data_IF_131637989415
#
_entry.id   IF_131637989415
#
_cell.length_a   1.000
_cell.length_b   1.000
_cell.length_c   1.000
_cell.angle_alpha   90.00
_cell.angle_beta   90.00
_cell.angle_gamma   90.00
#
_symmetry.space_group_name_H-M   'P 1'
#
loop_
_entity.id
_entity.type
_entity.pdbx_description
1 polymer ?
#
# COMPACT_ATOMS: atom_id res chain seq x y z
N UNK A 1 -19.54 -12.51 10.75
CA UNK A 1 -19.18 -12.40 9.07
C UNK A 1 -17.66 -12.24 8.83
N UNK A 2 -16.73 -11.80 8.88
CA UNK A 2 -15.64 -12.07 8.61
C UNK A 2 -15.42 -13.15 8.43
N UNK A 3 -15.13 -14.39 9.01
CA UNK A 3 -14.38 -15.61 9.32
C UNK A 3 -15.19 -16.31 7.56
N UNK A 4 -16.36 -15.98 7.35
CA UNK A 4 -17.30 -16.57 6.41
C UNK A 4 -16.87 -15.72 5.24
N UNK A 5 -16.72 -14.74 5.06
CA UNK A 5 -15.89 -14.09 3.43
C UNK A 5 -14.77 -14.55 3.95
N UNK A 6 -13.54 -14.61 4.44
CA UNK A 6 -12.09 -15.21 4.57
C UNK A 6 -12.32 -16.63 4.05
N UNK A 7 -13.32 -17.32 4.29
CA UNK A 7 -13.53 -19.06 3.77
C UNK A 7 -14.21 -18.80 2.72
N UNK A 8 -14.91 -18.18 1.84
CA UNK A 8 -14.91 -18.06 0.75
C UNK A 8 -13.81 -17.53 -0.27
N UNK A 9 -12.97 -16.33 0.40
CA UNK A 9 -12.32 -16.29 -0.77
C UNK A 9 -11.07 -17.94 -0.87
N UNK A 10 -10.97 -18.23 -0.05
CA UNK A 10 -9.97 -19.34 -0.51
C UNK A 10 -10.65 -20.32 -0.34
N UNK A 11 -11.95 -20.93 -0.64
CA UNK A 11 -12.44 -21.66 -1.63
C UNK A 11 -12.21 -20.95 -3.14
N UNK A 12 -12.36 -19.86 -3.35
CA UNK A 12 -12.45 -19.27 -4.75
C UNK A 12 -10.89 -19.40 -4.89
N UNK A 13 -9.56 -18.86 -4.38
CA UNK A 13 -8.32 -19.48 -4.68
C UNK A 13 -7.72 -20.71 -4.81
N UNK A 14 -8.42 -21.45 -4.05
CA UNK A 14 -8.30 -23.10 -4.06
C UNK A 14 -8.90 -23.07 -5.48
N UNK A 15 -9.68 -23.34 -5.87
CA UNK A 15 -10.50 -23.11 -7.39
C UNK A 15 -9.25 -22.64 -8.51
N UNK A 16 -8.85 -21.68 -8.32
CA UNK A 16 -7.73 -20.97 -9.30
C UNK A 16 -6.65 -21.34 -9.11
N UNK A 17 -6.14 -22.41 -8.14
CA UNK A 17 -4.97 -23.34 -8.16
C UNK A 17 -5.08 -24.95 -8.64
N UNK A 18 -6.48 -25.32 -8.87
CA UNK A 18 -6.84 -26.31 -9.23
C UNK A 18 -6.80 -27.12 -8.03
N UNK A 19 -6.90 -26.77 -7.04
CA UNK A 19 -6.71 -27.86 -5.98
C UNK A 19 -8.69 -27.75 -4.90
N UNK A 20 -8.67 -28.55 -4.57
CA UNK A 20 -9.76 -29.11 -3.62
C UNK A 20 -9.65 -28.18 -2.32
N UNK A 21 -8.82 -28.00 -1.73
CA UNK A 21 -8.49 -27.20 -0.63
C UNK A 21 -7.43 -26.54 -0.48
N UNK A 22 -7.19 -25.26 0.13
CA UNK A 22 -5.52 -24.68 0.17
C UNK A 22 -4.99 -25.38 1.49
N UNK A 23 -3.73 -25.52 1.35
CA UNK A 23 -2.97 -25.98 3.07
C UNK A 23 -2.64 -24.39 3.39
N UNK A 24 -2.52 -24.47 4.55
CA UNK A 24 -1.89 -23.37 5.43
C UNK A 24 -0.92 -22.79 4.25
N UNK A 25 0.06 -22.94 4.01
CA UNK A 25 1.24 -22.24 3.57
C UNK A 25 0.97 -21.64 2.03
N UNK A 26 -0.03 -21.73 1.74
CA UNK A 26 -0.97 -21.59 0.14
C UNK A 26 -1.65 -20.11 0.34
N UNK A 27 -1.99 -19.94 1.98
CA UNK A 27 -2.34 -18.33 2.03
C UNK A 27 -1.89 -17.03 1.36
N UNK A 28 -0.42 -16.96 1.03
CA UNK A 28 -0.02 -16.11 0.69
C UNK A 28 0.73 -16.81 -0.69
N UNK A 29 0.02 -17.43 -1.29
CA UNK A 29 0.53 -17.70 -2.51
C UNK A 29 0.34 -17.04 -3.43
N UNK A 30 0.85 -16.39 -4.81
CA UNK A 30 0.36 -15.82 -5.66
C UNK A 30 -0.06 -16.27 -6.99
N UNK A 31 -1.46 -15.93 -7.33
CA UNK A 31 -2.00 -16.52 -8.38
C UNK A 31 -1.06 -16.97 -9.69
N UNK A 32 -1.22 -18.28 -10.39
CA UNK A 32 -0.50 -18.47 -11.30
C UNK A 32 -0.63 -17.47 -12.46
N UNK A 33 -1.36 -16.67 -12.65
CA UNK A 33 -1.61 -15.95 -13.74
C UNK A 33 -0.64 -14.39 -13.27
N UNK A 34 0.52 -14.15 -12.38
CA UNK A 34 0.55 -12.94 -11.85
C UNK A 34 0.91 -12.34 -12.93
N UNK A 35 1.05 -10.76 -13.02
CA UNK A 35 1.75 -10.25 -13.94
C UNK A 35 3.39 -9.71 -12.91
N UNK A 36 4.87 -10.24 -14.31
CA UNK A 36 5.76 -10.13 -13.84
C UNK A 36 6.42 -8.85 -14.46
N UNK A 37 5.68 -8.09 -15.01
CA UNK A 37 5.92 -7.05 -15.72
C UNK A 37 6.86 -5.91 -14.56
N UNK A 38 7.71 -5.07 -15.17
CA UNK A 38 8.53 -4.12 -14.09
C UNK A 38 7.83 -2.47 -14.99
N UNK A 39 8.19 -2.14 -13.51
CA UNK A 39 7.30 -0.87 -13.53
C UNK A 39 8.49 0.08 -12.93
N UNK A 40 8.86 1.61 -14.03
CA UNK A 40 10.06 1.92 -13.71
C UNK A 40 9.31 3.03 -12.68
N UNK A 41 10.26 3.65 -11.55
CA UNK A 41 10.05 4.18 -11.07
C UNK A 41 9.55 5.49 -11.37
N UNK A 42 9.86 6.27 -12.81
CA UNK A 42 9.60 7.23 -13.47
C UNK A 42 7.98 7.34 -13.85
N UNK A 43 7.68 5.82 -13.78
CA UNK A 43 6.20 5.32 -14.07
C UNK A 43 5.08 4.94 -12.80
N UNK A 44 6.08 4.88 -12.02
CA UNK A 44 5.14 4.47 -10.37
C UNK A 44 4.76 5.99 -10.04
N UNK A 45 5.90 6.92 -9.88
CA UNK A 45 5.19 8.76 -9.82
C UNK A 45 4.42 9.40 -10.83
N UNK A 46 4.22 8.74 -11.76
CA UNK A 46 3.56 9.15 -13.06
C UNK A 46 1.93 8.64 -12.34
N UNK A 47 2.17 7.47 -11.85
CA UNK A 47 1.07 6.96 -11.82
C UNK A 47 0.21 7.40 -10.20
N UNK A 48 1.11 7.73 -9.59
CA UNK A 48 0.74 8.15 -7.87
C UNK A 48 0.51 9.31 -7.59
N UNK A 49 1.16 10.56 -8.42
CA UNK A 49 1.13 12.01 -8.50
C UNK A 49 -0.24 11.61 -9.18
N UNK A 50 -0.87 11.02 -10.38
CA UNK A 50 -1.54 11.17 -11.32
C UNK A 50 -3.08 10.87 -10.93
N UNK A 51 -2.71 10.15 -10.04
CA UNK A 51 -4.26 9.62 -8.90
C UNK A 51 -4.33 10.41 -7.63
N UNK A 52 -3.34 10.95 -7.59
CA UNK A 52 -3.46 11.90 -6.13
C UNK A 52 -4.08 13.34 -6.84
N UNK A 53 -4.02 14.00 -7.95
CA UNK A 53 -4.31 15.30 -8.46
C UNK A 53 -5.63 15.07 -9.39
N UNK A 54 -6.06 13.87 -9.22
CA UNK A 54 -7.40 13.60 -9.82
C UNK A 54 -8.71 13.70 -8.46
N UNK A 55 -7.80 13.35 -7.56
CA UNK A 55 -8.70 13.33 -6.37
C UNK A 55 -8.63 14.91 -5.66
N UNK A 56 -7.54 15.37 -5.68
CA UNK A 56 -7.10 16.83 -4.89
C UNK A 56 -5.72 17.14 -5.50
N UNK A 57 -5.79 18.40 -6.65
CA UNK A 57 -4.21 18.76 -6.92
C UNK A 57 -3.24 19.18 -5.63
N UNK A 58 -4.14 19.36 -4.59
CA UNK A 58 -3.13 20.35 -3.32
C UNK A 58 -2.28 18.61 -3.00
N UNK A 59 -3.30 17.74 -2.71
CA UNK A 59 -2.67 16.47 -2.17
C UNK A 59 -1.28 15.92 -3.23
N UNK A 60 -1.43 16.10 -4.46
CA UNK A 60 -0.40 15.89 -5.61
C UNK A 60 0.59 16.32 -5.39
N UNK A 61 0.38 18.13 -4.64
CA UNK A 61 1.43 18.88 -5.23
C UNK A 61 2.44 18.43 -3.29
N UNK A 62 1.73 18.29 -2.38
CA UNK A 62 2.66 18.05 -1.42
C UNK A 62 3.27 16.37 -1.83
N UNK A 63 2.77 15.81 -2.21
CA UNK A 63 3.48 14.35 -2.86
C UNK A 63 4.62 14.43 -3.51
N UNK A 64 4.17 15.70 -4.74
CA UNK A 64 5.47 16.08 -5.87
C UNK A 64 6.74 16.11 -5.35
N UNK A 65 6.76 17.18 -3.80
CA UNK A 65 7.47 17.62 -3.61
C UNK A 65 8.87 16.48 -2.51
N UNK A 66 8.31 15.07 -2.06
CA UNK A 66 8.99 14.22 -1.88
C UNK A 66 9.60 13.53 -2.82
N UNK A 67 9.54 13.70 -4.45
CA UNK A 67 10.25 13.28 -5.00
C UNK A 67 11.09 14.40 -5.64
N UNK A 68 10.81 15.28 -5.87
CA UNK A 68 11.82 16.89 -6.38
C UNK A 68 12.86 17.32 -5.46
N UNK A 69 12.34 17.18 -3.78
CA UNK A 69 13.22 16.77 -2.75
C UNK A 69 14.28 15.99 -2.36
N UNK A 70 14.02 14.82 -3.35
CA UNK A 70 14.98 13.75 -2.42
C UNK A 70 14.46 13.27 -1.15
N UNK A 71 13.41 13.13 -1.01
CA UNK A 71 12.88 12.89 0.33
C UNK A 71 12.57 11.19 0.61
N UNK A 72 12.43 10.53 -0.58
CA UNK A 72 12.32 8.94 -0.67
C UNK A 72 13.38 8.44 -1.03
N UNK A 73 14.17 8.04 0.09
CA UNK A 73 15.32 6.62 0.08
C UNK A 73 14.70 5.29 -1.09
N UNK A 74 14.10 4.75 -1.95
CA UNK A 74 13.89 4.07 -2.69
C UNK A 74 14.48 2.59 -3.12
N UNK A 75 15.92 3.16 -3.36
CA UNK A 75 16.43 2.24 -4.02
C UNK A 75 17.22 0.77 -2.84
N UNK A 76 16.98 0.07 -3.47
CA UNK A 76 17.71 -1.37 -2.49
C UNK A 76 18.87 -1.93 -2.62
N UNK A 77 19.50 -1.79 -1.26
CA UNK A 77 20.77 -1.80 -1.28
C UNK A 77 21.21 -3.05 0.10
N UNK A 78 22.19 -3.07 -0.22
CA UNK A 78 23.06 -4.12 0.84
C UNK A 78 22.79 -3.66 2.29
N UNK A 79 22.27 -4.38 3.67
CA UNK A 79 22.44 -3.86 4.92
C UNK A 79 20.82 -2.74 5.25
N UNK A 80 20.18 -2.43 4.31
CA UNK A 80 19.00 -1.49 4.14
C UNK A 80 17.82 -1.90 4.95
N UNK A 81 17.48 -2.06 5.86
CA UNK A 81 16.10 -2.35 6.55
C UNK A 81 15.13 -2.92 5.25
N UNK A 82 14.48 -3.95 5.70
CA UNK A 82 13.24 -4.60 4.52
C UNK A 82 11.94 -3.66 5.09
N UNK A 83 11.02 -3.94 4.45
CA UNK A 83 9.87 -2.85 4.54
C UNK A 83 9.61 -1.62 4.24
N UNK A 84 8.75 -1.01 4.06
CA UNK A 84 8.82 0.15 4.06
C UNK A 84 7.99 1.31 5.28
N UNK A 85 7.99 2.45 5.49
CA UNK A 85 7.74 3.62 6.72
C UNK A 85 8.03 5.26 6.12
N UNK A 86 7.13 5.63 6.55
CA UNK A 86 7.40 7.27 6.59
C UNK A 86 7.54 7.68 8.05
N UNK A 87 8.37 8.30 7.70
CA UNK A 87 8.61 8.74 9.56
C UNK A 87 8.67 10.34 9.20
N UNK A 88 8.09 10.71 9.94
CA UNK A 88 7.42 12.48 10.33
C UNK A 88 8.73 13.43 10.95
N UNK A 89 9.98 13.17 11.54
CA UNK A 89 10.76 13.69 12.17
C UNK A 89 9.96 14.77 13.18
N UNK A 90 9.96 15.95 13.14
CA UNK A 90 9.61 16.71 14.32
C UNK A 90 9.15 18.06 12.84
N UNK A 91 8.24 18.64 13.47
CA UNK A 91 7.28 19.80 12.60
C UNK A 91 8.38 20.94 12.06
N UNK A 92 8.99 21.29 12.57
CA UNK A 92 10.19 21.74 11.56
C UNK A 92 10.82 21.54 10.19
N UNK A 93 10.68 20.64 10.42
CA UNK A 93 10.88 19.48 9.31
C UNK A 93 10.28 18.52 8.40
N UNK A 94 10.74 18.32 7.72
CA UNK A 94 9.69 17.30 7.23
C UNK A 94 9.66 15.73 6.93
N UNK A 95 8.95 15.71 6.34
CA UNK A 95 9.12 13.78 6.51
C UNK A 95 9.98 12.85 5.90
N UNK A 96 10.14 11.68 5.87
CA UNK A 96 11.33 10.91 5.05
C UNK A 96 10.63 9.84 5.18
N UNK A 97 10.39 9.15 3.36
CA UNK A 97 9.94 7.99 3.30
C UNK A 97 11.27 6.78 2.66
N UNK A 98 11.32 5.86 3.88
CA UNK A 98 12.27 4.22 3.66
C UNK A 98 11.66 3.59 2.86
N UNK A 99 11.55 2.60 1.56
CA UNK A 99 11.01 2.10 0.33
C UNK A 99 12.52 1.19 -0.02
N UNK A 100 11.56 -0.10 -0.12
CA UNK A 100 12.51 -1.00 -0.89
C UNK A 100 11.42 -0.98 -2.57
N UNK A 101 12.72 -0.44 -3.37
CA UNK A 101 11.57 -0.37 -5.06
C UNK A 101 12.05 -1.47 -6.18
N UNK A 102 11.18 -2.26 -6.53
CA UNK A 102 11.79 -3.32 -7.35
C UNK A 102 11.35 -3.41 -8.64
N UNK A 103 10.32 -2.49 -8.41
CA UNK A 103 9.34 -2.52 -9.97
C UNK A 103 8.06 -2.88 -9.97
N UNK A 104 7.82 -3.85 -9.21
CA UNK A 104 6.80 -4.72 -8.89
C UNK A 104 5.35 -3.58 -8.66
N UNK A 105 4.11 -4.39 -9.02
CA UNK A 105 3.01 -3.46 -9.07
C UNK A 105 2.84 -3.63 -7.43
N UNK A 106 3.19 -4.22 -6.96
CA UNK A 106 3.01 -4.19 -5.00
C UNK A 106 4.22 -2.60 -4.83
N UNK A 107 4.77 -2.66 -5.42
CA UNK A 107 5.76 -1.04 -4.80
C UNK A 107 5.45 0.09 -4.99
N UNK A 108 4.13 -0.02 -6.07
CA UNK A 108 3.59 1.19 -6.66
C UNK A 108 2.58 1.48 -5.20
N UNK A 109 2.18 0.45 -4.99
CA UNK A 109 1.32 0.45 -4.02
C UNK A 109 1.33 0.82 -2.62
N UNK A 110 2.70 0.34 -2.39
CA UNK A 110 3.56 0.53 -1.08
C UNK A 110 3.75 2.21 -1.12
N UNK A 111 4.38 2.84 -2.25
CA UNK A 111 4.96 3.97 -2.75
C UNK A 111 4.02 5.17 -2.45
N UNK A 112 2.51 4.47 -2.91
CA UNK A 112 0.91 5.09 -2.66
C UNK A 112 0.80 5.29 -1.59
N UNK A 113 0.96 4.55 -0.41
CA UNK A 113 0.68 4.20 0.94
C UNK A 113 1.64 4.86 1.91
N UNK A 114 2.67 5.16 1.72
CA UNK A 114 3.98 5.29 2.38
C UNK A 114 3.73 7.00 2.39
N UNK A 115 3.26 7.75 0.94
CA UNK A 115 3.59 8.79 0.47
C UNK A 115 1.78 9.43 1.27
N UNK A 116 0.96 8.30 1.10
CA UNK A 116 -0.19 9.00 2.35
C UNK A 116 0.04 9.49 3.42
N UNK A 117 0.99 8.35 4.15
CA UNK A 117 1.43 9.17 5.45
C UNK A 117 2.38 10.28 5.89
N UNK A 118 3.39 10.23 4.50
CA UNK A 118 4.34 11.59 4.24
C UNK A 118 3.18 12.78 3.82
N UNK A 119 2.03 12.93 3.34
CA UNK A 119 0.99 13.98 3.25
C UNK A 119 0.32 14.48 4.72
N UNK A 120 -0.41 13.65 5.26
CA UNK A 120 -0.84 13.37 6.94
C UNK A 120 0.09 14.02 7.87
N UNK A 121 1.24 13.55 7.93
CA UNK A 121 2.23 14.37 8.73
C UNK A 121 2.66 15.51 8.23
N UNK A 122 3.15 15.81 6.69
CA UNK A 122 3.18 17.44 6.32
C UNK A 122 1.69 17.83 6.60
N UNK A 123 0.57 17.88 6.64
CA UNK A 123 -0.82 18.34 6.99
C UNK A 123 -0.93 18.85 8.47
N UNK A 124 -0.40 17.68 9.39
CA UNK A 124 -0.53 17.78 10.76
C UNK A 124 0.57 18.54 11.54
N UNK A 125 2.00 18.93 10.60
CA UNK A 125 3.20 19.93 11.13
C UNK A 125 2.43 21.14 12.07
N UNK A 126 2.02 21.85 10.80
CA UNK A 126 1.66 22.99 11.37
C UNK A 126 0.73 22.84 13.15
N UNK A 127 0.23 22.23 13.25
CA UNK A 127 -0.73 21.74 14.66
C UNK A 127 0.64 21.85 15.72
N UNK A 128 1.51 21.74 15.84
CA UNK A 128 3.00 21.87 16.40
C UNK A 128 3.42 20.46 17.31
N UNK A 129 4.10 20.37 18.03
CA UNK A 129 5.20 19.08 18.73
C UNK A 129 3.92 18.27 19.12
N UNK A 130 2.80 18.69 19.99
CA UNK A 130 2.15 17.79 21.06
C UNK A 130 1.11 17.26 20.12
N UNK A 131 0.55 18.20 19.05
CA UNK A 131 -0.53 17.71 18.32
C UNK A 131 -0.46 17.07 16.75
N UNK A 132 1.04 17.33 16.31
CA UNK A 132 1.42 16.54 15.18
C UNK A 132 1.48 15.27 14.88
N UNK A 133 1.26 14.57 16.03
CA UNK A 133 1.49 12.70 15.92
C UNK A 133 0.53 12.38 16.24
N UNK A 134 0.22 11.05 15.48
CA UNK A 134 -0.93 10.54 14.73
C UNK A 134 -0.71 9.58 15.80
N UNK A 135 -1.53 8.71 16.31
CA UNK A 135 -2.24 7.91 17.36
C UNK A 135 -2.20 6.51 16.20
N UNK A 136 -1.51 5.61 16.77
CA UNK A 136 -1.40 4.22 15.84
C UNK A 136 -2.80 3.83 15.08
N UNK A 137 -3.77 4.32 15.95
CA UNK A 137 -5.65 3.46 15.61
C UNK A 137 -5.69 4.51 14.49
N UNK A 138 -5.14 5.56 13.92
CA UNK A 138 -5.60 6.33 12.69
C UNK A 138 -5.15 7.05 12.10
N UNK A 139 -3.42 6.22 12.18
CA UNK A 139 -2.15 6.18 11.33
C UNK A 139 -2.60 6.19 9.83
N UNK A 140 -2.72 4.96 9.83
CA UNK A 140 -3.43 4.37 8.49
C UNK A 140 -4.92 4.27 7.58
N UNK A 141 -5.30 5.77 8.23
CA UNK A 141 -6.36 6.44 7.58
C UNK A 141 -5.97 6.85 6.38
N UNK A 142 -4.78 7.31 6.19
CA UNK A 142 -4.73 8.50 5.33
C UNK A 142 -4.02 7.76 4.08
N UNK A 143 -3.20 6.89 4.59
CA UNK A 143 -1.97 5.48 3.78
C UNK A 143 -2.99 4.44 2.91
N UNK A 144 -3.86 4.09 4.08
CA UNK A 144 -4.73 2.81 3.02
C UNK A 144 -5.27 3.95 1.73
N UNK A 145 -6.38 5.02 1.99
CA UNK A 145 -6.97 6.10 1.28
C UNK A 145 -6.01 6.26 0.27
N UNK A 146 -4.96 6.94 0.32
CA UNK A 146 -4.00 7.31 -0.81
C UNK A 146 -3.65 5.67 -1.42
N UNK A 147 -3.22 4.58 -1.08
CA UNK A 147 -3.57 3.49 -2.16
C UNK A 147 -4.49 3.13 -2.75
N UNK A 148 -5.78 3.29 -2.17
CA UNK A 148 -7.09 3.12 -2.72
C UNK A 148 -7.62 3.89 -3.63
N UNK A 149 -6.95 5.24 -3.59
CA UNK A 149 -7.25 6.24 -5.10
C UNK A 149 -5.92 5.34 -6.18
N UNK A 150 -4.84 5.30 -5.87
CA UNK A 150 -3.71 4.60 -6.85
C UNK A 150 -4.51 3.29 -7.39
N UNK A 151 -4.96 2.62 -6.43
CA UNK A 151 -5.51 1.26 -7.08
C UNK A 151 -6.35 1.62 -7.65
N UNK A 152 -7.87 1.62 -7.35
CA UNK A 152 -8.67 2.23 -8.53
C UNK A 152 -8.06 2.83 -9.35
N UNK A 153 -7.49 3.91 -9.74
CA UNK A 153 -7.24 4.05 -11.03
C UNK A 153 -6.42 3.45 -11.73
N UNK A 154 -5.33 2.50 -11.41
CA UNK A 154 -4.51 1.53 -11.65
C UNK A 154 -5.93 0.63 -12.95
N UNK A 155 -6.71 0.40 -11.82
CA UNK A 155 -7.86 -0.75 -11.66
C UNK A 155 -8.46 -0.07 -13.37
N UNK A 156 -9.32 1.15 -13.00
CA UNK A 156 -9.93 1.41 -14.56
C UNK A 156 -9.33 2.04 -15.68
N UNK A 157 -8.01 1.79 -15.48
CA UNK A 157 -6.64 1.90 -16.92
C UNK A 157 -6.73 0.61 -17.27
N UNK A 158 -6.93 -0.32 -16.28
CA UNK A 158 -6.65 -1.60 -17.31
C UNK A 158 -7.79 -2.50 -17.67
N UNK A 159 -7.62 -2.69 -19.04
CA UNK A 159 -8.53 -3.20 -20.02
C UNK A 159 -8.75 -4.61 -19.78
N UNK A 160 -7.74 -5.48 -19.78
CA UNK A 160 -7.11 -7.29 -19.61
C UNK A 160 -8.39 -7.40 -18.23
N UNK A 161 -9.14 -8.32 -18.85
CA UNK A 161 -9.50 -8.97 -17.39
C UNK A 161 -9.31 -9.66 -16.43
N UNK A 162 -7.82 -10.75 -16.95
CA UNK A 162 -7.25 -11.83 -16.09
C UNK A 162 -6.13 -10.49 -15.75
N UNK A 163 -5.47 -9.61 -15.84
CA UNK A 163 -4.60 -8.30 -15.12
C UNK A 163 -6.10 -7.99 -13.94
N UNK A 164 -6.97 -7.57 -14.31
CA UNK A 164 -8.12 -6.99 -13.52
C UNK A 164 -8.81 -7.93 -12.05
N UNK A 165 -8.94 -8.89 -12.86
CA UNK A 165 -9.02 -10.47 -11.68
C UNK A 165 -7.70 -10.58 -11.08
N UNK A 166 -6.57 -10.36 -11.11
CA UNK A 166 -5.48 -11.05 -10.52
C UNK A 166 -4.87 -9.42 -9.45
N UNK A 167 -5.40 -8.26 -9.81
CA UNK A 167 -5.07 -7.44 -9.06
C UNK A 167 -6.43 -7.37 -7.72
N UNK A 168 -7.94 -7.26 -8.01
CA UNK A 168 -8.92 -7.74 -7.28
C UNK A 168 -8.31 -8.40 -6.62
N UNK A 169 -8.39 -9.78 -6.44
CA UNK A 169 -7.44 -11.08 -5.74
C UNK A 169 -6.87 -10.43 -4.78
N UNK A 170 -5.48 -9.71 -5.34
CA UNK A 170 -4.85 -9.45 -4.25
C UNK A 170 -5.13 -8.72 -3.02
N UNK A 171 -5.75 -7.56 -3.77
CA UNK A 171 -6.23 -6.23 -2.97
C UNK A 171 -7.31 -6.92 -1.63
N UNK A 172 -7.95 -7.63 -2.51
CA UNK A 172 -9.22 -8.73 -1.08
C UNK A 172 -8.41 -9.57 -0.42
N UNK A 173 -7.02 -9.85 -0.77
CA UNK A 173 -6.55 -10.97 0.10
C UNK A 173 -5.74 -9.71 1.21
N UNK A 174 -4.92 -8.64 0.59
CA UNK A 174 -4.19 -8.20 1.57
C UNK A 174 -5.21 -7.10 2.34
N UNK A 175 -6.45 -7.03 2.19
CA UNK A 175 -7.53 -6.69 3.40
C UNK A 175 -7.88 -7.35 4.43
N UNK A 176 -8.44 -8.57 3.83
CA UNK A 176 -8.44 -9.71 4.72
C UNK A 176 -7.52 -10.56 5.42
N UNK A 177 -6.20 -10.22 4.81
CA UNK A 177 -4.82 -10.66 6.04
C UNK A 177 -4.87 -9.18 7.21
N UNK A 178 -5.11 -8.38 6.40
CA UNK A 178 -5.31 -6.84 7.72
C UNK A 178 -6.16 -7.14 8.47
N UNK A 179 -7.19 -7.01 7.62
CA UNK A 179 -7.97 -7.51 9.37
C UNK A 179 -8.50 -8.26 10.17
N UNK A 180 -8.26 -9.78 9.31
CA UNK A 180 -7.96 -11.04 10.15
C UNK A 180 -7.01 -10.93 10.87
N UNK A 181 -5.28 -10.45 10.74
CA UNK A 181 -4.68 -10.19 11.64
C UNK A 181 -4.29 -9.57 12.54
N UNK A 182 -5.08 -8.46 12.29
CA UNK A 182 -4.99 -7.46 12.81
C UNK A 182 -6.01 -8.19 14.96
N UNK A 183 -6.66 -8.35 14.40
CA UNK A 183 -8.05 -8.97 15.27
C UNK A 183 -7.78 -10.10 16.31
N UNK A 184 -6.56 -11.41 15.22
CA UNK A 184 -5.70 -11.97 16.01
C UNK A 184 -4.55 -12.14 16.69
N UNK A 185 -4.09 -11.26 16.60
CA UNK A 185 -3.24 -10.49 17.05
C UNK A 185 -3.43 -9.49 18.73
N UNK A 186 -4.86 -8.99 18.63
CA UNK A 186 -5.29 -8.25 19.42
C UNK A 186 -5.72 -9.65 20.75
N UNK A 187 -6.60 -10.41 19.80
CA UNK A 187 -7.28 -11.50 20.88
C UNK A 187 -5.81 -12.41 21.43
N UNK A 188 -4.73 -12.35 20.49
CA UNK A 188 -3.62 -12.94 21.52
C UNK A 188 -3.26 -12.68 22.33
N UNK A 189 -3.42 -10.91 22.43
CA UNK A 189 -2.80 -10.12 23.58
C UNK A 189 -3.48 -10.00 24.64
N UNK A 190 -4.67 -10.35 24.27
CA UNK A 190 -5.41 -9.78 25.67
C UNK A 190 -5.31 -11.62 26.62
#
# INVERSE_FOLDING_TARGET
>A
AYPQTAHRYYALKARWFGVDKLEYWDRNAPLPESDESRISWDEAKATVLGSYNRFEPGMATIAGAFFDKHWIDANPRPGKDSGAFSHPTVPSVHPYILMNFHGKSRDVMTLAHELGHGIHQTLAAPHGHFLSSTPLTLAETASVFGEMLTFRSVLDGTKDPVKRRVMLASKVEDMLNTVVRQIAFYTFEE
#
